data_IF_110967706810
#
_entry.id   IF_110967706810
#
_cell.length_a   1.000
_cell.length_b   1.000
_cell.length_c   1.000
_cell.angle_alpha   90.00
_cell.angle_beta   90.00
_cell.angle_gamma   90.00
#
_symmetry.space_group_name_H-M   'P 1'
#
loop_
_entity.id
_entity.type
_entity.pdbx_description
1 polymer ?
#
# COMPACT_ATOMS: atom_id res chain seq x y z
N UNK A 1 -39.22 -12.90 -32.68
CA UNK A 1 -38.33 -12.48 -31.33
C UNK A 1 -38.64 -13.09 -30.39
N UNK A 2 -37.41 -13.83 -29.44
CA UNK A 2 -37.77 -14.29 -28.26
C UNK A 2 -37.58 -13.28 -27.17
N UNK A 3 -38.88 -13.27 -26.61
CA UNK A 3 -39.51 -12.71 -25.94
C UNK A 3 -38.42 -13.21 -24.10
N UNK A 4 -37.51 -12.31 -23.99
CA UNK A 4 -36.59 -12.58 -23.11
C UNK A 4 -36.62 -11.60 -21.74
N UNK A 5 -36.88 -12.10 -20.92
CA UNK A 5 -37.77 -11.41 -19.75
C UNK A 5 -36.29 -10.71 -19.44
N UNK A 6 -36.31 -9.11 -18.89
CA UNK A 6 -35.39 -8.54 -18.91
C UNK A 6 -34.81 -9.07 -17.07
N UNK A 7 -33.76 -8.74 -16.88
CA UNK A 7 -33.07 -9.60 -15.81
C UNK A 7 -32.93 -8.18 -15.28
N UNK A 8 -32.78 -7.98 -13.70
CA UNK A 8 -31.94 -6.96 -13.45
C UNK A 8 -30.87 -7.78 -12.78
N UNK A 9 -30.66 -8.61 -12.52
CA UNK A 9 -29.42 -8.77 -11.48
C UNK A 9 -28.14 -9.10 -12.05
N UNK A 10 -27.42 -8.70 -11.45
CA UNK A 10 -25.97 -8.09 -11.83
C UNK A 10 -24.86 -9.67 -11.91
N UNK A 11 -25.40 -9.86 -10.41
CA UNK A 11 -24.08 -10.84 -9.81
C UNK A 11 -25.09 -11.17 -8.81
N UNK A 12 -24.94 -12.87 -8.59
CA UNK A 12 -25.57 -13.79 -7.16
C UNK A 12 -25.65 -12.47 -5.70
N UNK A 13 -24.81 -12.25 -5.39
CA UNK A 13 -24.38 -11.42 -4.23
C UNK A 13 -24.92 -9.68 -4.22
N UNK A 14 -25.26 -9.40 -5.62
CA UNK A 14 -26.05 -7.97 -6.03
C UNK A 14 -26.82 -7.81 -6.09
N UNK A 15 -28.39 -7.87 -5.07
CA UNK A 15 -29.18 -7.36 -4.89
C UNK A 15 -29.77 -5.86 -5.88
N UNK A 16 -30.83 -6.60 -6.94
CA UNK A 16 -31.12 -5.57 -8.31
C UNK A 16 -31.49 -4.24 -7.03
N UNK A 17 -32.00 -3.98 -6.27
CA UNK A 17 -32.57 -3.07 -5.81
C UNK A 17 -31.92 -1.90 -5.24
N UNK A 18 -30.69 -2.60 -4.77
CA UNK A 18 -29.64 -1.52 -5.01
C UNK A 18 -29.14 -0.58 -5.90
N UNK A 19 -29.17 -0.77 -7.09
CA UNK A 19 -28.91 -0.18 -8.30
C UNK A 19 -30.26 0.84 -9.28
N UNK A 20 -31.46 0.40 -8.00
CA UNK A 20 -32.56 1.35 -8.38
C UNK A 20 -32.44 2.66 -8.57
N UNK A 21 -32.66 3.18 -9.84
CA UNK A 21 -32.50 4.88 -10.35
C UNK A 21 -33.40 5.69 -8.69
N UNK A 22 -34.78 5.00 -8.26
CA UNK A 22 -35.03 5.80 -7.42
C UNK A 22 -34.92 5.61 -5.62
N UNK A 23 -33.96 4.86 -5.79
CA UNK A 23 -33.32 4.44 -4.39
C UNK A 23 -32.54 5.72 -3.74
N UNK A 24 -32.87 5.54 -2.55
CA UNK A 24 -32.18 6.62 -2.08
C UNK A 24 -31.08 6.41 -1.35
N UNK A 25 -29.89 7.00 -1.98
CA UNK A 25 -28.36 7.12 -1.92
C UNK A 25 -28.55 7.81 -0.23
N UNK A 26 -27.71 6.85 0.75
CA UNK A 26 -27.47 7.22 2.00
C UNK A 26 -25.81 7.82 1.78
N UNK A 27 -25.75 9.12 2.89
CA UNK A 27 -24.35 9.37 2.67
C UNK A 27 -23.13 8.79 3.09
N UNK A 28 -22.15 8.86 3.30
CA UNK A 28 -20.94 8.32 4.00
C UNK A 28 -21.32 8.36 5.56
N UNK A 29 -20.91 7.28 6.05
CA UNK A 29 -21.51 7.06 8.06
C UNK A 29 -19.97 8.10 8.47
N UNK A 30 -18.49 8.15 7.74
CA UNK A 30 -17.79 8.79 8.49
C UNK A 30 -16.79 9.73 7.78
N UNK A 31 -15.69 10.55 8.11
CA UNK A 31 -14.79 10.92 7.12
C UNK A 31 -13.37 10.06 6.49
N UNK A 32 -13.87 8.56 6.93
CA UNK A 32 -12.44 8.29 6.30
C UNK A 32 -11.58 8.37 5.15
N UNK A 33 -13.05 8.84 3.56
CA UNK A 33 -12.14 8.75 2.63
C UNK A 33 -11.93 10.46 2.79
N UNK A 34 -12.24 11.25 3.43
CA UNK A 34 -11.41 12.43 3.58
C UNK A 34 -9.70 12.61 4.02
N UNK A 35 -9.73 11.28 5.65
CA UNK A 35 -8.27 11.40 5.84
C UNK A 35 -7.37 10.64 4.87
N UNK A 36 -8.08 9.59 4.24
CA UNK A 36 -7.62 9.28 3.12
C UNK A 36 -7.01 9.91 2.22
N UNK A 37 -7.69 10.91 1.95
CA UNK A 37 -7.48 11.81 0.62
C UNK A 37 -6.00 12.91 1.30
N UNK A 38 -6.57 13.38 2.55
CA UNK A 38 -5.49 13.95 3.45
C UNK A 38 -4.15 13.37 3.78
N UNK A 39 -4.24 11.88 4.05
CA UNK A 39 -2.99 11.20 4.19
C UNK A 39 -2.41 11.07 2.45
N UNK A 40 -2.83 10.64 1.59
CA UNK A 40 -2.42 10.98 0.21
C UNK A 40 -1.10 11.56 -0.15
N UNK A 41 -1.66 12.81 0.18
CA UNK A 41 -1.61 14.19 -0.32
C UNK A 41 0.04 14.62 0.86
N UNK A 42 -0.19 14.73 1.93
CA UNK A 42 0.98 15.05 3.11
C UNK A 42 2.27 13.26 3.04
N UNK A 43 1.59 12.26 2.77
CA UNK A 43 2.77 11.17 2.66
C UNK A 43 3.32 11.55 1.05
N UNK A 44 2.52 11.80 0.45
CA UNK A 44 3.18 11.86 -0.65
C UNK A 44 4.23 12.86 -1.27
N UNK A 45 3.90 14.51 -0.41
CA UNK A 45 5.01 15.12 -0.27
C UNK A 45 6.33 14.24 0.60
N UNK A 46 5.94 13.82 1.87
CA UNK A 46 6.75 13.10 2.56
C UNK A 46 7.96 12.39 1.62
N UNK A 47 7.38 11.61 1.00
CA UNK A 47 7.72 10.64 -0.19
C UNK A 47 8.67 10.80 -1.05
N UNK A 48 8.36 12.46 -1.72
CA UNK A 48 9.51 12.80 -2.47
C UNK A 48 11.00 12.53 -1.87
N UNK A 49 10.61 13.31 -0.69
CA UNK A 49 12.10 13.55 -0.25
C UNK A 49 13.25 12.38 0.45
N UNK A 50 12.08 11.48 1.28
CA UNK A 50 12.57 9.89 1.37
C UNK A 50 12.99 9.30 0.51
N UNK A 51 11.85 9.04 -0.69
CA UNK A 51 12.04 7.72 -1.81
C UNK A 51 13.30 8.97 -2.80
N UNK A 52 13.22 9.57 -3.37
CA UNK A 52 14.12 10.05 -3.76
C UNK A 52 15.49 10.45 -3.32
N UNK A 53 15.58 10.71 -2.14
CA UNK A 53 17.37 10.84 -0.89
C UNK A 53 18.21 9.36 -1.51
N UNK A 54 16.63 8.21 -0.67
CA UNK A 54 17.28 6.83 -1.11
C UNK A 54 17.57 6.63 -2.43
N UNK A 55 16.78 6.68 -3.78
CA UNK A 55 17.43 6.33 -4.67
C UNK A 55 18.58 6.95 -5.19
N UNK A 56 18.72 8.17 -4.64
CA UNK A 56 20.11 9.17 -4.63
C UNK A 56 21.08 8.80 -4.25
N UNK A 57 20.91 8.16 -2.93
CA UNK A 57 22.09 7.83 -1.84
C UNK A 57 22.66 6.44 -2.30
N UNK A 58 21.43 5.86 -3.21
CA UNK A 58 22.16 3.84 -3.61
C UNK A 58 22.46 4.05 -4.68
N UNK A 59 22.09 4.71 -5.95
CA UNK A 59 22.17 4.92 -7.03
C UNK A 59 23.30 5.63 -7.45
N UNK A 60 23.41 7.35 -6.86
CA UNK A 60 24.39 7.99 -7.62
C UNK A 60 25.61 7.86 -6.87
N UNK A 61 25.94 7.99 -5.38
CA UNK A 61 26.94 7.77 -4.78
C UNK A 61 28.08 6.95 -4.66
N UNK A 62 29.17 7.25 -4.66
CA UNK A 62 30.27 6.30 -4.40
C UNK A 62 29.97 4.65 -5.13
N UNK A 63 29.98 4.66 -6.38
CA UNK A 63 29.81 3.65 -7.38
C UNK A 63 28.78 3.26 -7.35
N UNK A 64 27.42 3.29 -6.58
CA UNK A 64 25.91 3.41 -6.89
C UNK A 64 25.51 1.69 -6.14
N UNK A 65 24.80 0.96 -7.45
CA UNK A 65 24.47 -0.05 -6.65
C UNK A 65 25.35 -1.27 -6.63
N UNK A 66 27.13 -1.03 -6.86
CA UNK A 66 28.23 -1.80 -7.06
C UNK A 66 28.99 -2.16 -5.78
N UNK A 67 28.48 -0.59 -4.41
CA UNK A 67 29.13 -0.61 -3.23
C UNK A 67 27.99 -1.41 -2.33
N UNK A 68 26.76 -1.65 -2.80
CA UNK A 68 26.02 -2.28 -1.69
C UNK A 68 25.85 -3.74 -1.60
N UNK A 69 26.03 -3.99 -0.55
CA UNK A 69 26.29 -5.26 0.25
C UNK A 69 26.34 -5.55 1.82
N UNK A 70 25.86 -6.65 2.47
CA UNK A 70 25.64 -6.46 4.14
C UNK A 70 26.63 -5.59 4.94
N UNK A 71 27.64 -5.30 4.92
CA UNK A 71 28.74 -4.29 5.31
C UNK A 71 28.28 -2.63 5.19
N UNK A 72 28.06 -2.66 3.82
CA UNK A 72 27.74 -0.95 3.76
C UNK A 72 25.73 -1.08 4.76
N UNK A 73 24.93 -2.15 4.54
CA UNK A 73 23.71 -2.11 4.98
C UNK A 73 23.96 -1.36 6.44
N UNK A 74 24.85 -2.78 7.28
CA UNK A 74 25.36 -2.64 8.70
C UNK A 74 25.62 -1.30 8.85
N UNK A 75 26.69 -0.38 8.15
CA UNK A 75 27.36 0.85 8.54
C UNK A 75 26.24 1.79 8.40
N UNK A 76 24.77 1.76 7.68
CA UNK A 76 23.76 2.80 7.43
C UNK A 76 23.10 3.00 8.90
N UNK A 77 22.64 1.51 8.88
CA UNK A 77 21.97 1.47 10.28
C UNK A 77 22.75 1.52 11.45
N UNK A 78 23.99 1.57 11.50
CA UNK A 78 24.96 1.99 12.49
C UNK A 78 24.10 3.19 13.33
N UNK A 79 23.88 3.87 12.23
CA UNK A 79 23.10 5.31 12.66
C UNK A 79 21.41 5.07 13.19
N UNK A 80 20.97 5.52 14.22
CA UNK A 80 19.76 6.27 14.23
C UNK A 80 19.04 6.49 13.26
N UNK A 81 19.49 7.71 12.53
CA UNK A 81 19.10 8.70 11.81
C UNK A 81 18.51 7.69 10.29
N UNK A 82 19.41 6.63 10.05
CA UNK A 82 19.10 5.72 8.59
C UNK A 82 18.19 4.87 9.07
N UNK A 83 18.31 4.18 10.32
CA UNK A 83 16.99 3.17 11.05
C UNK A 83 15.63 4.21 10.61
N UNK A 84 15.82 5.12 11.50
CA UNK A 84 13.93 6.32 11.41
C UNK A 84 13.77 6.11 9.72
N UNK A 85 14.73 6.77 9.02
CA UNK A 85 14.26 7.11 7.20
C UNK A 85 13.75 5.73 6.69
N UNK A 86 14.35 4.86 6.99
CA UNK A 86 14.29 3.67 6.07
C UNK A 86 12.71 3.40 7.13
N UNK A 87 12.32 3.16 7.87
CA UNK A 87 11.59 2.52 8.39
C UNK A 87 10.24 3.86 8.42
N UNK A 88 10.56 4.75 8.41
CA UNK A 88 9.47 5.94 7.73
C UNK A 88 9.22 5.89 6.55
N UNK A 89 10.01 5.38 6.00
CA UNK A 89 9.69 5.46 4.15
C UNK A 89 9.12 4.09 3.77
N UNK A 90 9.32 2.94 4.65
CA UNK A 90 8.31 1.98 4.62
C UNK A 90 6.87 1.68 5.12
N UNK A 91 7.01 2.70 6.16
CA UNK A 91 5.60 2.83 6.40
C UNK A 91 4.76 3.63 5.30
N UNK A 92 5.35 4.98 5.16
CA UNK A 92 4.53 6.04 4.56
C UNK A 92 4.59 5.19 3.06
N UNK A 93 5.35 4.65 2.61
CA UNK A 93 5.15 4.24 0.83
C UNK A 93 4.34 2.72 0.93
N UNK A 94 4.52 1.96 1.84
CA UNK A 94 3.51 0.68 2.06
C UNK A 94 1.77 1.39 2.08
N UNK A 95 1.91 2.31 3.45
CA UNK A 95 0.50 2.55 3.47
C UNK A 95 -0.09 3.65 2.37
N UNK A 96 0.57 4.60 1.25
CA UNK A 96 0.33 5.46 0.02
C UNK A 96 0.04 4.69 -0.73
N UNK A 97 0.88 3.53 -1.04
CA UNK A 97 0.72 2.86 -2.29
C UNK A 97 -0.75 1.96 -1.98
N UNK A 98 -0.24 1.12 -1.08
CA UNK A 98 -1.89 0.92 -0.32
C UNK A 98 -3.51 1.23 -0.83
N UNK A 99 -3.22 2.43 0.20
CA UNK A 99 -4.51 3.20 -0.45
C UNK A 99 -4.66 3.72 -1.59
N UNK A 100 -3.53 4.13 -2.78
CA UNK A 100 -3.95 4.04 -3.79
C UNK A 100 -4.56 2.75 -4.55
N UNK A 101 -3.83 1.77 -4.48
CA UNK A 101 -4.08 0.75 -5.21
C UNK A 101 -5.43 0.24 -4.63
N UNK A 102 -6.19 0.76 -3.27
CA UNK A 102 -7.70 0.17 -2.84
C UNK A 102 -8.45 1.17 -3.75
N UNK A 103 -7.80 2.25 -3.97
CA UNK A 103 -8.82 3.23 -4.92
C UNK A 103 -8.80 2.09 -6.49
N UNK A 104 -7.32 1.54 -7.02
CA UNK A 104 -7.71 0.80 -8.32
C UNK A 104 -8.16 0.18 -8.19
N UNK A 105 -8.28 -0.73 -7.28
CA UNK A 105 -9.40 -1.75 -6.96
C UNK A 105 -11.02 -1.63 -7.04
N UNK A 106 -11.00 -0.42 -7.06
CA UNK A 106 -12.71 0.07 -6.60
C UNK A 106 -12.88 0.22 -7.55
N UNK A 107 -12.13 0.82 -8.47
CA UNK A 107 -12.09 1.60 -9.70
C UNK A 107 -12.30 0.28 -10.98
N UNK A 108 -11.14 -0.81 -10.87
CA UNK A 108 -11.42 -1.78 -12.08
C UNK A 108 -11.90 -3.21 -11.63
N UNK A 109 -12.49 -3.21 -10.42
CA UNK A 109 -13.05 -4.28 -9.86
C UNK A 109 -14.40 -4.63 -10.84
N UNK A 110 -14.91 -5.29 -11.25
CA UNK A 110 -16.03 -5.63 -11.65
C UNK A 110 -17.11 -6.50 -11.15
N UNK A 111 -16.37 -7.50 -9.84
CA UNK A 111 -17.77 -8.11 -9.12
C UNK A 111 -17.31 -7.79 -7.75
N UNK A 112 -18.47 -7.85 -6.76
CA UNK A 112 -18.09 -7.41 -5.23
C UNK A 112 -17.19 -8.76 -4.77
N UNK A 113 -17.48 -9.55 -4.87
CA UNK A 113 -16.80 -11.13 -4.51
C UNK A 113 -14.90 -10.56 -5.02
N UNK A 114 -14.86 -10.04 -6.15
CA UNK A 114 -13.47 -10.38 -6.87
C UNK A 114 -12.86 -8.87 -6.11
N UNK A 115 -13.47 -7.86 -5.56
CA UNK A 115 -12.88 -6.29 -4.77
C UNK A 115 -12.75 -7.04 -4.00
N UNK A 116 -13.99 -7.95 -2.93
CA UNK A 116 -13.59 -8.23 -1.44
C UNK A 116 -11.86 -8.82 -1.59
N UNK A 117 -11.64 -9.96 -2.52
CA UNK A 117 -10.40 -11.01 -2.25
C UNK A 117 -9.02 -10.08 -2.73
N UNK A 118 -9.40 -8.98 -3.72
CA UNK A 118 -8.05 -7.91 -3.65
C UNK A 118 -7.65 -7.41 -3.15
N UNK A 119 -8.71 -6.61 -1.62
CA UNK A 119 -8.49 -5.78 -0.94
C UNK A 119 -8.16 -7.17 0.38
N UNK A 120 -8.99 -8.20 0.43
CA UNK A 120 -8.08 -8.54 1.33
C UNK A 120 -6.56 -9.20 0.91
N UNK A 121 -6.33 -9.22 -0.20
CA UNK A 121 -4.77 -10.22 -0.25
C UNK A 121 -3.53 -8.49 -0.14
N UNK A 122 -4.57 -7.29 -0.41
CA UNK A 122 -3.75 -6.43 -0.58
C UNK A 122 -3.33 -5.86 1.05
N UNK A 123 -4.39 -6.13 1.88
CA UNK A 123 -4.12 -6.27 3.48
C UNK A 123 -3.40 -6.73 3.95
N UNK A 124 -3.44 -8.22 3.41
CA UNK A 124 -2.70 -9.04 3.90
C UNK A 124 -1.03 -9.04 3.40
N UNK A 125 -1.00 -8.47 2.09
CA UNK A 125 0.41 -8.06 2.10
C UNK A 125 0.98 -7.14 2.23
N UNK A 126 0.24 -5.86 2.83
CA UNK A 126 0.74 -4.76 3.80
C UNK A 126 0.95 -5.43 5.17
N UNK A 127 0.43 -5.97 5.21
CA UNK A 127 0.55 -6.79 6.94
C UNK A 127 2.25 -6.90 7.46
N UNK A 128 2.01 -7.77 6.08
CA UNK A 128 3.33 -8.97 5.93
C UNK A 128 3.95 -8.14 5.81
N UNK A 129 4.63 -7.43 4.77
CA UNK A 129 5.40 -6.12 4.39
C UNK A 129 6.18 -5.16 5.37
N UNK A 130 5.17 -5.04 5.95
CA UNK A 130 5.37 -3.68 7.11
C UNK A 130 5.74 -4.95 8.34
N UNK A 131 5.16 -5.54 9.15
CA UNK A 131 5.72 -6.33 9.92
C UNK A 131 7.21 -7.10 9.83
N UNK A 132 7.08 -7.53 8.57
CA UNK A 132 8.92 -8.31 8.48
C UNK A 132 10.01 -7.01 8.11
N UNK A 133 9.35 -6.07 7.59
CA UNK A 133 10.36 -4.80 7.33
C UNK A 133 11.07 -4.46 8.64
N UNK A 134 9.39 -3.96 9.76
CA UNK A 134 9.62 -3.34 10.98
C UNK A 134 10.31 -4.21 11.78
N UNK A 135 10.40 -5.61 11.38
CA UNK A 135 11.19 -6.57 12.31
C UNK A 135 12.69 -6.82 11.94
N UNK A 136 13.19 -6.74 10.80
CA UNK A 136 14.54 -6.95 10.19
C UNK A 136 15.06 -5.31 10.59
N UNK A 137 14.06 -4.19 10.61
CA UNK A 137 15.17 -2.75 11.15
C UNK A 137 15.17 -3.33 12.52
N UNK A 138 14.77 -3.67 14.02
CA UNK A 138 14.98 -3.77 15.35
C UNK A 138 15.66 -4.94 15.23
N UNK A 139 15.54 -5.57 14.88
CA UNK A 139 16.27 -7.28 15.06
C UNK A 139 17.49 -7.32 14.11
N UNK A 140 17.88 -6.06 13.50
CA UNK A 140 19.13 -6.47 12.21
C UNK A 140 20.72 -6.51 13.86
N UNK A 141 21.43 -7.44 13.65
CA UNK A 141 22.98 -7.81 13.83
C UNK A 141 23.65 -7.93 13.18
N UNK A 142 24.83 -6.64 13.47
CA UNK A 142 25.78 -6.48 12.53
C UNK A 142 26.68 -7.56 12.69
N UNK A 143 26.52 -8.12 13.78
CA UNK A 143 27.52 -9.76 13.92
C UNK A 143 26.97 -10.83 13.92
N UNK A 144 25.90 -10.88 12.81
CA UNK A 144 25.41 -12.18 12.51
C UNK A 144 26.69 -13.25 12.16
N UNK A 145 26.50 -14.56 12.56
CA UNK A 145 27.43 -15.51 11.85
C UNK A 145 26.34 -16.77 10.76
N UNK A 146 27.01 -16.37 9.91
CA UNK A 146 26.71 -17.66 8.85
C UNK A 146 27.01 -19.54 9.67
N UNK A 147 25.77 -19.69 10.21
CA UNK A 147 25.64 -21.02 10.75
C UNK A 147 26.16 -21.89 9.40
#
# INVERSE_FOLDING_TARGET
MTTEAKTLGKAYDRPASLDNPRSPRKPAKNNFELYAWLFMRFSGLALIILVLGHLFIMLMLDNGVHRINFAFVAGRWSSPFWQFWDLTMLWLAQLHGGNGLRTVIADYSRKDSTRFWLNTILVVSMILIMGLGTYVIFTFDPNISAS
#
